data_IF_765227745195
#
_entry.id   IF_765227745195
#
_cell.length_a   1.000
_cell.length_b   1.000
_cell.length_c   1.000
_cell.angle_alpha   90.00
_cell.angle_beta   90.00
_cell.angle_gamma   90.00
#
_symmetry.space_group_name_H-M   'P 1'
#
loop_
_entity.id
_entity.type
_entity.pdbx_description
1 polymer ?
#
# COMPACT_ATOMS: atom_id res chain seq x y z
N UNK A 1 4.58 -33.35 38.26
CA UNK A 1 5.36 -32.23 37.47
C UNK A 1 4.46 -32.17 36.19
N UNK A 2 4.02 -30.72 35.59
CA UNK A 2 3.40 -30.48 35.26
C UNK A 2 4.01 -29.59 33.79
N UNK A 3 4.89 -30.30 33.16
CA UNK A 3 5.42 -29.48 31.98
C UNK A 3 4.68 -28.92 31.18
N UNK A 4 4.54 -27.60 31.23
CA UNK A 4 4.40 -26.83 31.17
C UNK A 4 5.31 -26.03 29.70
N UNK A 5 4.46 -26.80 28.59
CA UNK A 5 4.91 -26.76 26.53
C UNK A 5 4.80 -25.09 26.65
N UNK A 6 5.81 -24.18 26.88
CA UNK A 6 5.92 -22.94 26.46
C UNK A 6 6.10 -23.24 24.83
N UNK A 7 4.73 -22.01 24.33
CA UNK A 7 4.89 -22.16 22.86
C UNK A 7 5.34 -21.02 22.69
N UNK A 8 6.66 -21.01 21.58
CA UNK A 8 7.24 -20.04 21.26
C UNK A 8 6.25 -18.97 20.83
N UNK A 9 6.33 -17.85 21.35
CA UNK A 9 5.06 -16.44 20.25
C UNK A 9 5.54 -16.74 18.85
N UNK A 10 4.94 -17.34 17.88
CA UNK A 10 4.96 -17.54 16.70
C UNK A 10 4.63 -15.81 16.33
N UNK A 11 5.39 -15.62 15.51
CA UNK A 11 5.22 -14.34 14.59
C UNK A 11 4.23 -14.03 13.41
N UNK A 12 3.06 -13.64 13.09
CA UNK A 12 2.38 -13.82 12.01
C UNK A 12 3.01 -12.65 10.36
N UNK A 13 3.09 -12.99 9.37
CA UNK A 13 3.45 -12.39 8.57
C UNK A 13 2.65 -12.56 7.11
N UNK A 14 2.48 -11.41 6.40
CA UNK A 14 1.62 -11.26 5.40
C UNK A 14 2.22 -11.61 4.38
N UNK A 15 2.22 -12.18 2.90
CA UNK A 15 2.63 -13.02 1.97
C UNK A 15 2.75 -11.60 1.59
N UNK A 16 3.81 -11.36 0.49
CA UNK A 16 3.64 -9.83 -0.58
C UNK A 16 4.27 -10.52 -2.01
N UNK A 17 3.76 -10.45 -2.55
CA UNK A 17 4.22 -10.59 -4.09
C UNK A 17 3.95 -9.30 -4.83
N UNK A 18 4.39 -8.73 -5.63
CA UNK A 18 4.41 -8.12 -7.21
C UNK A 18 3.30 -8.51 -7.89
N UNK A 19 3.77 -9.81 -8.44
CA UNK A 19 2.95 -10.84 -9.62
C UNK A 19 3.51 -11.83 -8.95
N UNK A 20 2.24 -12.67 -9.39
CA UNK A 20 2.55 -14.44 -9.24
C UNK A 20 2.06 -14.85 -7.75
N UNK A 21 3.25 -15.69 -7.53
CA UNK A 21 3.06 -16.27 -6.01
C UNK A 21 4.24 -16.38 -5.39
N UNK A 22 4.97 -16.28 -4.41
CA UNK A 22 5.42 -16.95 -3.33
C UNK A 22 5.48 -18.83 -2.96
N UNK A 23 6.69 -19.22 -3.41
CA UNK A 23 6.42 -21.20 -3.34
C UNK A 23 6.80 -21.56 -2.11
N UNK A 24 5.79 -22.07 -1.58
CA UNK A 24 6.07 -22.80 -0.50
C UNK A 24 7.22 -24.22 -0.63
N UNK A 25 8.18 -24.30 0.10
CA UNK A 25 9.27 -25.24 -0.40
C UNK A 25 9.07 -26.50 0.92
N UNK A 26 9.60 -27.75 0.35
CA UNK A 26 10.52 -28.83 1.05
C UNK A 26 11.68 -28.65 1.68
N UNK A 27 12.14 -27.77 1.01
CA UNK A 27 13.76 -27.65 1.04
C UNK A 27 14.14 -25.97 1.08
N UNK A 28 15.37 -25.69 1.58
CA UNK A 28 15.87 -24.55 1.56
C UNK A 28 16.45 -24.22 -0.14
N UNK A 29 15.94 -24.54 -0.59
CA UNK A 29 16.55 -24.22 -2.34
C UNK A 29 15.17 -23.59 -3.16
N UNK A 30 15.95 -23.07 -4.02
CA UNK A 30 14.95 -22.72 -5.15
C UNK A 30 15.03 -23.73 -6.47
N UNK A 31 13.98 -24.89 -6.00
CA UNK A 31 13.82 -25.46 -7.47
C UNK A 31 12.43 -26.06 -7.72
N UNK A 32 11.87 -26.13 -8.61
CA UNK A 32 10.05 -26.31 -8.65
C UNK A 32 9.80 -27.79 -8.19
N UNK A 33 11.05 -28.79 -8.10
CA UNK A 33 10.57 -30.36 -7.43
C UNK A 33 9.99 -29.89 -6.01
N UNK A 34 10.94 -28.77 -5.35
CA UNK A 34 10.70 -28.96 -4.27
C UNK A 34 9.36 -27.42 -3.84
N UNK A 35 8.50 -27.44 -4.66
CA UNK A 35 7.76 -26.68 -4.53
C UNK A 35 6.49 -27.69 -3.71
N UNK A 36 5.88 -27.06 -2.85
CA UNK A 36 4.49 -28.03 -2.15
C UNK A 36 3.22 -27.30 -2.05
N UNK A 37 3.15 -25.78 -2.01
CA UNK A 37 2.01 -25.38 -2.46
C UNK A 37 2.66 -23.88 -3.12
N UNK A 38 1.46 -23.23 -3.09
CA UNK A 38 1.38 -21.12 -3.85
C UNK A 38 0.80 -20.57 -2.47
N UNK A 39 1.77 -19.53 -2.76
CA UNK A 39 1.25 -18.65 -1.33
C UNK A 39 0.88 -17.16 -2.27
N UNK A 40 0.05 -16.91 -2.21
CA UNK A 40 -0.05 -14.84 -2.81
C UNK A 40 -0.36 -14.17 -1.73
N UNK A 41 -0.14 -12.85 -2.49
CA UNK A 41 -0.46 -11.84 -1.52
C UNK A 41 -1.56 -11.34 -1.05
N UNK A 42 -1.63 -11.62 0.33
CA UNK A 42 -2.55 -11.57 1.35
C UNK A 42 -2.81 -12.51 2.47
N UNK A 43 -2.02 -13.45 1.95
CA UNK A 43 -2.08 -14.75 2.81
C UNK A 43 -0.90 -14.56 4.04
N UNK A 44 -1.55 -15.73 4.73
CA UNK A 44 -0.62 -15.35 6.14
C UNK A 44 0.08 -16.38 6.48
N UNK A 45 1.32 -16.23 7.06
CA UNK A 45 2.14 -17.75 7.30
C UNK A 45 2.62 -17.34 8.78
N UNK A 46 2.63 -18.42 9.40
CA UNK A 46 3.40 -18.18 11.13
C UNK A 46 4.82 -18.61 11.04
N UNK A 47 5.53 -17.44 11.02
CA UNK A 47 7.20 -18.11 11.33
C UNK A 47 7.43 -18.77 12.72
N UNK A 48 7.94 -20.25 12.12
CA UNK A 48 8.40 -20.88 13.47
C UNK A 48 9.93 -21.40 13.80
N UNK A 49 10.46 -20.99 12.52
CA UNK A 49 11.81 -20.63 11.94
C UNK A 49 12.52 -19.11 11.37
N UNK A 50 13.16 -18.50 12.11
CA UNK A 50 13.62 -17.24 11.40
C UNK A 50 15.26 -17.36 11.33
N UNK A 51 16.16 -18.76 11.77
CA UNK A 51 17.13 -18.72 11.78
C UNK A 51 17.97 -18.68 10.25
N UNK A 52 17.36 -18.62 9.39
CA UNK A 52 17.64 -18.75 8.22
C UNK A 52 17.60 -17.26 7.52
N UNK A 53 19.06 -16.84 6.72
CA UNK A 53 19.17 -15.53 6.05
C UNK A 53 18.67 -15.56 5.06
N UNK A 54 18.14 -16.25 4.11
CA UNK A 54 17.27 -16.76 2.58
C UNK A 54 15.59 -17.06 3.14
N UNK A 55 15.70 -18.43 3.91
CA UNK A 55 14.54 -19.42 4.12
C UNK A 55 14.49 -19.03 5.28
N UNK A 56 13.13 -19.21 5.43
CA UNK A 56 12.08 -18.97 6.97
C UNK A 56 11.33 -19.99 6.18
N UNK A 57 11.28 -21.40 7.86
CA UNK A 57 10.42 -22.15 8.06
C UNK A 57 8.68 -21.50 8.80
N UNK A 58 7.72 -21.79 7.75
CA UNK A 58 6.78 -21.42 8.04
C UNK A 58 5.67 -22.13 8.34
N UNK A 59 4.41 -22.37 8.78
CA UNK A 59 2.72 -22.72 8.50
C UNK A 59 2.05 -21.98 8.09
N UNK A 60 1.62 -22.49 7.11
CA UNK A 60 1.00 -21.95 5.89
C UNK A 60 -0.40 -21.78 6.19
N UNK A 61 -1.18 -21.22 6.48
CA UNK A 61 -2.85 -21.53 7.39
C UNK A 61 -3.68 -22.23 6.17
N UNK A 62 -3.36 -21.30 4.99
CA UNK A 62 -4.59 -21.17 3.92
C UNK A 62 -4.48 -22.83 3.30
N UNK A 63 -2.98 -23.27 3.23
CA UNK A 63 -2.54 -24.53 2.77
C UNK A 63 -2.89 -25.91 3.92
N UNK A 64 -2.88 -25.25 5.22
CA UNK A 64 -2.40 -26.40 6.24
C UNK A 64 -1.36 -27.15 6.21
N UNK A 65 -0.32 -26.65 5.92
CA UNK A 65 1.10 -26.96 5.27
C UNK A 65 2.41 -25.99 5.82
N UNK A 66 3.02 -26.96 6.35
CA UNK A 66 4.79 -26.29 6.63
C UNK A 66 5.61 -26.25 5.89
N UNK A 67 6.14 -25.01 5.69
CA UNK A 67 7.58 -25.65 4.45
C UNK A 67 8.54 -24.31 4.66
N UNK A 68 9.82 -24.06 3.56
CA UNK A 68 10.56 -23.11 3.51
C UNK A 68 10.04 -22.03 2.73
N UNK A 69 9.66 -20.53 2.95
CA UNK A 69 9.84 -19.81 1.95
C UNK A 69 10.92 -18.50 1.91
N UNK A 70 11.01 -17.70 1.08
CA UNK A 70 11.70 -16.78 1.01
C UNK A 70 11.20 -15.58 1.94
N UNK A 71 12.37 -15.03 2.89
CA UNK A 71 11.85 -14.34 3.74
C UNK A 71 11.29 -12.76 3.24
N UNK A 72 12.14 -12.74 1.99
CA UNK A 72 12.02 -11.12 1.12
C UNK A 72 10.19 -10.72 0.95
N UNK A 73 9.59 -12.01 0.61
CA UNK A 73 8.10 -11.87 0.70
C UNK A 73 7.36 -11.60 1.81
N UNK A 74 8.02 -11.44 3.16
CA UNK A 74 7.29 -11.54 4.63
C UNK A 74 6.98 -10.33 4.80
N UNK A 75 5.78 -9.48 4.57
CA UNK A 75 5.85 -7.76 5.23
C UNK A 75 4.77 -8.53 6.49
N UNK A 76 5.06 -7.39 8.04
CA UNK A 76 4.53 -7.55 8.94
C UNK A 76 4.29 -6.19 9.39
N UNK A 77 3.38 -6.09 10.26
CA UNK A 77 3.17 -4.58 11.22
C UNK A 77 4.20 -3.81 11.91
N UNK A 78 5.50 -4.76 12.02
CA UNK A 78 6.68 -3.68 12.54
C UNK A 78 7.61 -3.17 11.45
N UNK A 79 7.04 -3.50 10.35
CA UNK A 79 7.91 -3.19 8.99
C UNK A 79 7.25 -1.90 8.46
N UNK A 80 5.84 -1.30 9.43
CA UNK A 80 4.74 -0.06 8.73
C UNK A 80 5.98 1.24 8.24
N UNK A 81 5.47 1.49 7.77
CA UNK A 81 5.81 3.17 7.28
C UNK A 81 4.54 3.56 6.36
N UNK A 82 4.49 4.92 6.12
CA UNK A 82 3.59 6.00 5.48
C UNK A 82 4.11 6.29 3.79
N UNK A 83 2.97 6.60 3.46
CA UNK A 83 3.20 7.22 1.94
C UNK A 83 3.58 8.95 2.21
N UNK A 84 4.35 9.59 1.50
CA UNK A 84 4.28 10.77 2.20
C UNK A 84 4.77 11.37 0.24
N UNK A 85 3.75 12.11 -0.17
CA UNK A 85 4.14 12.68 -1.61
C UNK A 85 3.45 14.09 -1.41
N UNK A 86 4.22 15.03 -1.84
CA UNK A 86 3.95 16.49 -2.04
C UNK A 86 3.02 16.71 -2.66
N UNK A 87 2.54 15.92 -3.46
CA UNK A 87 1.53 16.31 -4.73
C UNK A 87 0.70 15.27 -5.76
N UNK A 88 0.19 14.82 -6.13
CA UNK A 88 0.00 13.35 -7.05
C UNK A 88 -0.11 12.40 -6.24
N UNK A 89 0.63 10.63 -6.53
CA UNK A 89 0.57 9.73 -5.88
C UNK A 89 1.88 9.28 -5.94
N UNK A 90 1.86 8.25 -5.07
CA UNK A 90 3.29 7.22 -5.31
C UNK A 90 2.42 5.73 -6.06
N UNK A 91 3.03 5.42 -7.16
CA UNK A 91 2.34 4.64 -7.89
C UNK A 91 2.73 2.94 -7.65
N UNK A 92 2.32 2.32 -7.02
CA UNK A 92 2.75 0.94 -6.72
C UNK A 92 2.49 -0.01 -8.05
N UNK A 93 3.73 -0.87 -8.06
CA UNK A 93 3.97 -0.84 -8.89
C UNK A 93 4.24 -2.43 -9.14
N UNK A 94 3.93 -3.45 -10.41
CA UNK A 94 4.33 -4.96 -10.77
C UNK A 94 5.83 -5.13 -10.82
N UNK A 95 6.47 -4.49 -11.54
CA UNK A 95 7.95 -4.27 -11.55
C UNK A 95 9.44 -3.26 -11.08
N UNK A 96 10.27 -3.11 -11.05
CA UNK A 96 10.94 -2.06 -10.88
C UNK A 96 11.52 -1.36 -11.47
N UNK A 97 10.55 -0.50 -12.17
CA UNK A 97 10.83 0.56 -13.32
C UNK A 97 9.65 1.85 -13.34
N UNK A 98 10.05 2.55 -13.55
CA UNK A 98 9.29 4.04 -13.64
C UNK A 98 8.85 3.62 -15.49
N UNK A 99 7.52 2.85 -14.70
CA UNK A 99 6.43 2.85 -16.07
C UNK A 99 5.41 2.87 -15.83
N UNK A 100 4.31 3.64 -16.56
CA UNK A 100 2.77 3.68 -16.55
C UNK A 100 2.37 2.01 -16.32
N UNK A 101 2.78 1.59 -17.40
CA UNK A 101 2.10 -0.01 -17.63
C UNK A 101 2.67 -1.16 -16.41
N UNK A 102 3.56 -0.52 -15.46
CA UNK A 102 3.60 -1.36 -14.35
C UNK A 102 3.18 -0.81 -13.03
N UNK A 103 2.10 0.21 -13.60
CA UNK A 103 1.11 0.66 -12.22
C UNK A 103 0.29 0.59 -12.49
N UNK A 104 -0.07 -0.54 -11.02
CA UNK A 104 -1.29 -1.60 -10.28
C UNK A 104 -2.06 -0.97 -9.62
N UNK A 105 -1.96 0.43 -8.92
CA UNK A 105 -2.57 1.26 -7.52
C UNK A 105 -1.68 2.21 -7.65
N UNK A 106 -2.57 3.38 -7.23
CA UNK A 106 -2.13 4.55 -6.65
C UNK A 106 -2.33 5.06 -5.06
N UNK A 107 -1.30 5.17 -4.54
CA UNK A 107 -1.28 5.48 -2.89
C UNK A 107 -0.95 7.16 -2.77
N UNK A 108 -1.75 7.38 -2.03
CA UNK A 108 -1.68 9.12 -0.99
C UNK A 108 -0.79 9.18 -0.20
N UNK A 109 -0.98 10.32 0.15
CA UNK A 109 -0.30 10.73 1.39
C UNK A 109 -0.87 10.53 3.05
N UNK A 110 -0.44 9.76 3.53
CA UNK A 110 -0.72 8.88 5.00
C UNK A 110 -1.15 7.39 4.54
N UNK A 111 -1.40 7.04 3.36
CA UNK A 111 -1.63 5.61 3.00
C UNK A 111 -0.09 4.56 3.79
N UNK A 112 -1.07 3.38 4.57
CA UNK A 112 -0.10 2.55 5.33
C UNK A 112 0.49 1.29 4.62
N UNK A 113 2.07 1.35 4.85
CA UNK A 113 2.05 0.09 3.99
C UNK A 113 3.22 -0.52 4.94
N UNK A 114 3.45 -2.13 4.52
CA UNK A 114 4.49 -3.10 5.45
C UNK A 114 5.66 -3.51 4.78
N UNK A 115 6.70 -3.34 5.04
CA UNK A 115 7.89 -3.24 4.19
C UNK A 115 8.18 -4.65 3.97
N UNK A 116 8.29 -5.80 2.48
CA UNK A 116 8.96 -7.04 2.76
C UNK A 116 10.25 -7.02 2.22
N UNK A 117 10.93 -6.40 1.53
CA UNK A 117 11.83 -5.93 0.91
C UNK A 117 12.59 -4.75 1.19
N UNK A 118 13.72 -4.52 1.60
CA UNK A 118 14.33 -3.14 1.81
C UNK A 118 15.47 -2.98 1.17
N UNK A 119 16.14 -4.36 0.20
CA UNK A 119 17.46 -4.64 -0.08
C UNK A 119 17.47 -3.91 -1.29
N UNK A 120 16.94 -2.83 -2.28
CA UNK A 120 16.91 -2.48 -3.24
C UNK A 120 17.13 -0.90 -2.72
N UNK A 121 18.28 -0.23 -3.69
CA UNK A 121 18.12 1.09 -3.06
C UNK A 121 17.31 1.80 -3.42
N UNK A 122 16.28 2.00 -4.62
CA UNK A 122 15.42 2.72 -4.98
C UNK A 122 13.67 2.46 -4.61
N UNK A 123 13.89 0.83 -4.89
CA UNK A 123 12.15 0.08 -5.21
C UNK A 123 12.10 -0.80 -3.78
N UNK A 124 11.68 -0.60 -3.05
CA UNK A 124 11.11 -1.09 -1.87
C UNK A 124 10.12 -2.05 -2.21
N UNK A 125 9.74 -3.54 -1.89
CA UNK A 125 8.57 -4.16 -1.54
C UNK A 125 7.96 -4.47 -0.55
N UNK A 126 6.68 -3.39 -1.16
CA UNK A 126 5.65 -3.74 -0.08
C UNK A 126 4.42 -4.41 -0.35
N UNK A 127 3.68 -4.54 1.35
CA UNK A 127 2.16 -5.01 1.27
C UNK A 127 1.79 -3.76 1.61
N UNK A 128 0.15 -3.00 0.81
CA UNK A 128 -0.92 -2.26 1.39
C UNK A 128 -1.75 -2.61 1.84
N UNK A 129 -2.46 -2.73 2.95
CA UNK A 129 -3.08 -3.46 3.65
C UNK A 129 -4.69 -3.05 3.39
N UNK A 130 -4.75 -1.93 3.15
CA UNK A 130 -5.94 -1.09 2.22
C UNK A 130 -6.47 -1.35 1.52
N UNK A 131 -5.78 -1.98 0.47
CA UNK A 131 -6.06 -2.61 -0.95
C UNK A 131 -5.83 -4.04 -1.11
N UNK A 132 -5.27 -4.67 -0.03
CA UNK A 132 -5.06 -6.37 -0.09
C UNK A 132 -3.55 -6.65 -1.36
N UNK A 133 -3.10 -5.63 -1.73
CA UNK A 133 -1.99 -5.70 -3.01
C UNK A 133 -0.20 -5.58 -2.48
N UNK A 134 -0.08 -6.23 -2.81
CA UNK A 134 1.73 -6.20 -2.93
C UNK A 134 2.32 -5.44 -4.32
N UNK A 135 3.26 -4.81 -4.19
CA UNK A 135 3.91 -4.40 -4.73
C UNK A 135 5.25 -3.22 -4.91
N UNK A 136 5.95 -2.97 -5.83
CA UNK A 136 7.67 -2.05 -5.39
C UNK A 136 6.83 -0.59 -5.54
N UNK A 137 7.37 0.24 -4.62
CA UNK A 137 7.13 1.96 -4.44
C UNK A 137 8.32 2.18 -4.34
N UNK A 138 8.76 3.75 -4.92
CA UNK A 138 10.01 4.30 -4.88
C UNK A 138 10.01 4.81 -3.13
N UNK A 139 11.18 4.52 -2.49
CA UNK A 139 11.24 4.17 -1.01
C UNK A 139 11.57 5.73 -0.66
N UNK A 140 11.79 6.67 -1.37
CA UNK A 140 12.54 7.73 -1.02
C UNK A 140 10.97 9.02 -0.61
N UNK A 141 9.77 8.22 -1.10
CA UNK A 141 7.82 8.52 -1.15
C UNK A 141 7.68 7.72 0.38
N UNK A 142 8.72 7.39 1.44
CA UNK A 142 8.21 6.28 2.93
C UNK A 142 8.80 6.92 3.94
N UNK A 143 7.66 7.43 4.56
CA UNK A 143 7.87 8.16 6.37
C UNK A 143 7.52 7.12 7.45
N UNK A 144 8.33 7.15 8.39
CA UNK A 144 7.56 6.40 9.57
C UNK A 144 7.01 6.32 10.52
N UNK A 145 6.90 7.81 10.73
CA UNK A 145 5.92 8.13 11.42
C UNK A 145 4.64 8.98 10.22
N UNK A 146 3.50 8.35 10.77
CA UNK A 146 2.42 9.33 10.02
C UNK A 146 2.79 11.05 9.94
N UNK A 147 2.80 11.22 11.45
CA UNK A 147 3.20 12.56 11.66
C UNK A 147 3.93 13.76 10.60
N UNK A 148 4.78 12.83 9.98
CA UNK A 148 5.93 13.10 9.35
C UNK A 148 5.82 13.00 7.64
N UNK A 149 4.10 12.64 6.89
CA UNK A 149 3.63 12.87 5.97
C UNK A 149 3.56 14.10 5.50
N UNK A 150 4.64 14.34 4.37
CA UNK A 150 4.13 15.98 3.55
C UNK A 150 2.63 16.52 3.96
N UNK A 151 2.52 17.32 4.77
CA UNK A 151 1.40 18.56 5.14
C UNK A 151 0.69 17.58 6.08
N UNK A 152 0.19 17.85 7.71
CA UNK A 152 -0.93 17.90 7.64
C UNK A 152 -2.42 18.11 7.02
N UNK A 153 -3.07 16.63 7.12
CA UNK A 153 -4.15 16.66 6.26
C UNK A 153 -4.97 17.56 6.16
N UNK A 154 -4.69 19.05 5.75
CA UNK A 154 -5.29 19.90 5.70
C UNK A 154 -6.90 19.56 5.16
N UNK A 155 -7.74 19.56 5.51
CA UNK A 155 -9.34 19.31 5.37
C UNK A 155 -9.83 20.79 5.09
N UNK A 156 -10.66 20.77 3.77
CA UNK A 156 -11.56 21.86 3.66
C UNK A 156 -13.16 21.37 3.01
N UNK A 157 -13.79 22.96 3.92
CA UNK A 157 -15.50 22.38 3.57
C UNK A 157 -15.86 22.75 2.10
N UNK A 158 -16.78 22.70 1.45
CA UNK A 158 -17.14 22.72 0.05
C UNK A 158 -18.13 23.54 -0.13
N UNK A 159 -17.63 25.05 -0.37
CA UNK A 159 -18.66 26.12 -0.28
C UNK A 159 -18.90 26.42 -1.74
N UNK A 160 -20.72 25.99 -2.31
CA UNK A 160 -21.21 26.40 -3.31
C UNK A 160 -22.37 27.49 -3.05
N UNK A 161 -23.04 27.76 -3.94
CA UNK A 161 -23.83 29.03 -3.66
C UNK A 161 -25.42 28.32 -4.04
N UNK A 162 -24.96 27.21 -5.20
CA UNK A 162 -25.94 26.18 -5.83
C UNK A 162 -25.31 25.43 -6.76
N UNK A 163 -25.92 24.25 -6.54
CA UNK A 163 -25.12 22.98 -7.33
C UNK A 163 -23.95 22.80 -6.75
N UNK A 164 -23.26 21.91 -8.08
CA UNK A 164 -22.49 21.04 -6.19
C UNK A 164 -20.98 21.51 -7.36
N UNK A 165 -20.00 21.32 -6.69
CA UNK A 165 -18.18 21.34 -7.25
C UNK A 165 -17.81 19.60 -7.69
N UNK A 166 -18.00 20.01 -9.39
CA UNK A 166 -17.38 19.07 -9.63
C UNK A 166 -15.74 18.34 -9.07
N UNK A 167 -15.64 17.27 -9.29
CA UNK A 167 -14.31 16.71 -8.76
C UNK A 167 -14.18 15.87 -10.27
N UNK A 168 -13.09 16.51 -10.73
CA UNK A 168 -12.51 16.20 -11.82
C UNK A 168 -11.22 15.21 -12.02
N UNK A 169 -10.69 14.44 -13.12
CA UNK A 169 -9.72 13.80 -13.59
C UNK A 169 -8.88 14.39 -13.88
N UNK A 170 -9.03 15.59 -14.42
CA UNK A 170 -8.11 16.84 -14.97
C UNK A 170 -7.73 18.23 -14.85
N UNK A 171 -7.15 18.81 -14.79
CA UNK A 171 -7.04 20.56 -14.47
C UNK A 171 -7.82 21.40 -15.73
N UNK A 172 -8.84 20.91 -16.22
CA UNK A 172 -9.38 21.44 -16.72
C UNK A 172 -11.09 21.60 -16.67
N UNK A 173 -11.90 22.75 -17.03
CA UNK A 173 -13.45 22.72 -16.71
C UNK A 173 -13.98 22.19 -17.80
N UNK A 174 -14.10 20.53 -17.68
CA UNK A 174 -14.91 19.83 -19.21
C UNK A 174 -15.52 19.04 -17.96
N UNK A 175 -17.17 18.84 -18.82
CA UNK A 175 -17.90 18.02 -18.25
C UNK A 175 -17.30 16.14 -18.52
N UNK A 176 -16.38 16.04 -19.28
CA UNK A 176 -15.82 14.80 -19.91
C UNK A 176 -14.91 14.36 -18.69
N UNK A 177 -14.23 15.26 -18.02
CA UNK A 177 -13.77 15.35 -16.51
C UNK A 177 -14.15 14.84 -15.57
N UNK A 178 -15.69 15.08 -15.25
CA UNK A 178 -16.36 15.07 -14.08
C UNK A 178 -16.32 13.56 -13.80
N UNK A 179 -15.72 13.36 -12.86
CA UNK A 179 -15.51 11.38 -11.75
C UNK A 179 -16.73 11.74 -10.70
N UNK A 180 -17.38 12.82 -10.09
CA UNK A 180 -17.84 13.18 -8.89
C UNK A 180 -18.31 14.38 -8.78
N UNK A 181 -19.34 14.53 -8.25
CA UNK A 181 -20.05 15.36 -7.91
C UNK A 181 -19.83 15.88 -5.81
N UNK A 182 -19.77 17.04 -5.13
CA UNK A 182 -19.22 17.56 -4.24
C UNK A 182 -20.64 18.58 -3.53
N UNK A 183 -21.42 18.77 -2.98
CA UNK A 183 -22.31 19.10 -2.35
C UNK A 183 -22.04 20.13 -1.48
N UNK A 184 -22.52 21.39 -1.58
CA UNK A 184 -22.28 22.20 -0.50
C UNK A 184 -22.30 21.64 1.24
N UNK A 185 -21.07 21.48 1.98
CA UNK A 185 -20.95 21.04 3.30
C UNK A 185 -20.37 20.43 3.06
N UNK A 186 -19.66 19.19 2.05
CA UNK A 186 -19.04 18.40 1.74
C UNK A 186 -17.49 18.33 2.57
N UNK A 187 -16.95 17.87 3.21
CA UNK A 187 -15.45 18.03 3.59
C UNK A 187 -14.74 17.02 2.32
N UNK A 188 -13.40 17.66 2.30
CA UNK A 188 -12.51 17.01 1.16
C UNK A 188 -11.23 17.14 1.80
N UNK A 189 -10.21 16.05 1.88
CA UNK A 189 -8.52 16.52 2.57
C UNK A 189 -8.11 16.99 1.19
N UNK A 190 -7.13 17.68 1.61
CA UNK A 190 -6.71 18.73 0.26
C UNK A 190 -5.21 17.53 0.50
N UNK A 191 -4.56 17.20 -0.95
CA UNK A 191 -3.56 16.20 -0.99
C UNK A 191 -2.55 17.14 -1.67
N UNK A 192 -2.63 18.12 -2.43
CA UNK A 192 -2.14 19.00 -3.41
C UNK A 192 -2.65 20.55 -3.49
N UNK A 193 -2.15 21.27 -2.98
CA UNK A 193 -2.36 22.68 -2.99
C UNK A 193 -1.79 23.75 -3.88
N UNK A 194 -0.37 22.89 -4.52
CA UNK A 194 0.00 24.25 -5.22
C UNK A 194 -0.37 24.50 -6.51
N UNK A 195 -1.38 23.98 -7.24
CA UNK A 195 -2.46 24.59 -8.39
C UNK A 195 -2.96 25.87 -8.05
N UNK A 196 -2.51 26.42 -9.08
CA UNK A 196 -3.16 28.40 -8.79
C UNK A 196 -4.48 28.34 -9.24
N UNK A 197 -5.10 27.34 -9.64
CA UNK A 197 -6.91 27.16 -9.84
C UNK A 197 -7.55 26.03 -9.09
N UNK A 198 -6.82 24.94 -9.42
CA UNK A 198 -7.39 23.81 -9.38
C UNK A 198 -6.52 22.97 -8.26
N UNK A 199 -7.22 22.26 -6.96
CA UNK A 199 -6.22 21.47 -5.57
C UNK A 199 -6.22 20.35 -6.24
N UNK A 200 -5.73 19.27 -5.99
CA UNK A 200 -6.11 17.97 -6.38
C UNK A 200 -6.70 17.85 -4.19
N UNK A 201 -7.57 16.75 -4.43
CA UNK A 201 -8.45 16.05 -2.71
C UNK A 201 -8.65 14.87 -2.90
N UNK A 202 -8.90 14.34 -1.63
CA UNK A 202 -9.68 13.46 -1.78
C UNK A 202 -10.74 13.35 -0.95
N UNK A 203 -12.01 12.77 -1.24
CA UNK A 203 -13.36 12.74 -1.13
C UNK A 203 -13.30 11.56 -0.20
N UNK A 204 -13.58 11.48 1.09
CA UNK A 204 -14.05 10.16 1.57
C UNK A 204 -16.06 10.01 1.48
N UNK A 205 -16.56 10.29 1.06
CA UNK A 205 -18.01 10.59 1.06
C UNK A 205 -17.92 9.67 -0.44
N UNK A 206 -17.33 10.27 -1.49
CA UNK A 206 -16.99 9.41 -2.82
C UNK A 206 -15.98 8.13 -3.15
N UNK A 207 -15.30 8.07 -1.97
CA UNK A 207 -14.03 7.17 -2.31
C UNK A 207 -13.17 7.64 -3.48
N UNK A 208 -12.91 8.60 -3.94
CA UNK A 208 -12.43 9.28 -4.96
C UNK A 208 -11.36 10.59 -4.58
N UNK A 209 -10.52 10.23 -5.45
CA UNK A 209 -9.01 11.61 -5.26
C UNK A 209 -9.99 12.13 -7.01
N UNK A 210 -9.72 13.39 -7.01
CA UNK A 210 -9.61 14.31 -7.93
C UNK A 210 -9.37 15.76 -8.09
N UNK A 211 -9.37 16.62 -8.78
CA UNK A 211 -9.40 17.56 -9.11
C UNK A 211 -10.28 18.56 -8.76
N UNK A 212 -10.39 20.17 -8.04
CA UNK A 212 -11.29 20.61 -7.99
C UNK A 212 -10.96 22.38 -7.65
N UNK A 213 -11.98 23.37 -8.36
CA UNK A 213 -11.69 24.19 -8.20
C UNK A 213 -11.60 25.09 -6.41
N UNK A 214 -10.03 25.46 -6.35
CA UNK A 214 -9.72 25.85 -5.29
C UNK A 214 -10.89 26.80 -4.45
N UNK A 215 -11.35 27.90 -5.06
CA UNK A 215 -11.94 28.96 -4.31
C UNK A 215 -13.52 28.58 -4.05
N UNK A 216 -13.88 27.71 -4.47
CA UNK A 216 -14.82 26.69 -3.65
C UNK A 216 -14.63 25.69 -2.44
N UNK A 217 -13.47 26.00 -1.98
CA UNK A 217 -12.99 25.54 -0.47
C UNK A 217 -12.88 26.58 0.21
N UNK A 218 -13.17 26.18 1.86
CA UNK A 218 -13.36 26.90 3.02
C UNK A 218 -12.50 25.93 3.97
#
# INVERSE_FOLDING_TARGET
MTVQTGWAATTSYTVTVADGYLALRNAKAYDDKNEIGKLYTGDTVDVTDSSGSTYWYVYASRLKKSGYVNRRYLANSSSERYVSVKSGYLALRNAKAFKSSNEVAELYTGDKVQIADASDSTYWLVYVPGLGKGGYVNKDYLVKNKDNTASAVVTKTVKVKSGYLALRNAKAYDDANEIGQLNNGDTVQVQDSSGSTYWYVYSSRLGKSGYVNKNYLQ
#
